data_IF_750959784313
#
_entry.id   IF_750959784313
#
_cell.length_a   1.000
_cell.length_b   1.000
_cell.length_c   1.000
_cell.angle_alpha   90.00
_cell.angle_beta   90.00
_cell.angle_gamma   90.00
#
_symmetry.space_group_name_H-M   'P 1'
#
loop_
_entity.id
_entity.type
_entity.pdbx_description
1 polymer ?
#
# COMPACT_ATOMS: atom_id res chain seq x y z
N UNK A 1 6.67 1.49 6.55
CA UNK A 1 5.89 0.32 6.67
C UNK A 1 5.02 0.29 8.31
N UNK A 2 5.98 0.70 9.05
CA UNK A 2 5.86 1.16 10.53
C UNK A 2 5.16 2.04 10.88
N UNK A 3 5.25 3.42 9.98
CA UNK A 3 4.23 4.53 9.99
C UNK A 3 2.41 4.06 9.62
N UNK A 4 2.62 3.32 8.64
CA UNK A 4 1.35 3.00 8.14
C UNK A 4 0.60 2.08 9.20
N UNK A 5 1.44 1.15 9.40
CA UNK A 5 0.60 0.18 10.79
C UNK A 5 0.32 1.46 12.21
N UNK A 6 0.90 2.77 12.06
CA UNK A 6 0.99 3.53 13.30
C UNK A 6 -0.48 4.00 13.03
N UNK A 7 -0.26 4.56 11.55
CA UNK A 7 -1.54 5.61 11.10
C UNK A 7 -3.19 4.80 11.23
N UNK A 8 -3.05 3.52 10.78
CA UNK A 8 -4.04 2.86 11.16
C UNK A 8 -4.76 2.35 11.82
N UNK A 9 -4.20 2.04 12.99
CA UNK A 9 -4.50 1.72 14.56
C UNK A 9 -4.75 2.89 15.26
N UNK A 10 -3.95 3.90 15.15
CA UNK A 10 -4.62 5.39 15.49
C UNK A 10 -6.46 5.78 15.10
N UNK A 11 -6.18 5.46 13.39
CA UNK A 11 -7.20 5.72 12.71
C UNK A 11 -8.58 4.95 13.18
N UNK A 12 -8.19 4.09 13.39
CA UNK A 12 -9.15 3.14 14.11
C UNK A 12 -9.87 2.85 15.13
N UNK A 13 -9.38 3.33 16.20
CA UNK A 13 -9.74 4.09 17.73
C UNK A 13 -10.51 5.45 17.51
N UNK A 14 -10.25 6.36 17.16
CA UNK A 14 -11.04 7.64 16.20
C UNK A 14 -12.67 7.25 15.48
N UNK A 15 -12.43 6.43 14.48
CA UNK A 15 -13.13 6.38 13.87
C UNK A 15 -14.38 5.54 14.38
N UNK A 16 -14.18 4.24 15.27
CA UNK A 16 -14.88 3.22 16.12
C UNK A 16 -16.25 4.77 16.99
N UNK A 17 -15.76 4.91 16.88
CA UNK A 17 -16.55 5.90 18.01
C UNK A 17 -17.91 7.07 16.90
N UNK A 18 -17.29 7.10 15.33
CA UNK A 18 -18.02 8.58 14.79
C UNK A 18 -19.36 7.90 14.06
N UNK A 19 -19.27 6.46 13.75
CA UNK A 19 -19.94 5.89 12.67
C UNK A 19 -20.64 4.42 12.91
N UNK A 20 -20.75 4.03 13.94
CA UNK A 20 -20.58 2.49 15.08
C UNK A 20 -20.08 1.14 14.32
N UNK A 21 -18.52 1.79 13.91
CA UNK A 21 -17.87 0.54 12.98
C UNK A 21 -17.97 0.72 11.66
N UNK A 22 -19.09 0.93 11.16
CA UNK A 22 -19.49 0.65 9.47
C UNK A 22 -17.74 1.18 8.81
N UNK A 23 -17.29 2.50 8.80
CA UNK A 23 -16.50 2.54 8.16
C UNK A 23 -14.86 2.36 8.76
N UNK A 24 -14.94 1.65 9.73
CA UNK A 24 -13.79 0.53 10.48
C UNK A 24 -13.84 -0.86 9.93
N UNK A 25 -14.96 -1.06 9.71
CA UNK A 25 -15.01 -2.61 8.82
C UNK A 25 -14.39 -2.12 7.25
N UNK A 26 -14.77 -1.03 6.70
CA UNK A 26 -14.49 -0.55 5.15
C UNK A 26 -12.91 -0.58 5.56
N UNK A 27 -12.08 0.10 6.33
CA UNK A 27 -10.88 0.32 6.91
C UNK A 27 -10.22 -0.84 6.82
N UNK A 28 -10.91 -1.69 7.69
CA UNK A 28 -10.23 -3.11 7.61
C UNK A 28 -9.87 -3.99 6.52
N UNK A 29 -10.96 -3.83 5.27
CA UNK A 29 -11.23 -4.53 4.68
C UNK A 29 -10.26 -3.81 3.21
N UNK A 30 -10.12 -2.51 2.96
CA UNK A 30 -8.94 -1.75 2.52
C UNK A 30 -7.53 -2.08 2.96
N UNK A 31 -7.23 -1.98 4.18
CA UNK A 31 -6.05 -2.78 4.53
C UNK A 31 -5.79 -4.42 4.59
N UNK A 32 -6.86 -4.96 4.40
CA UNK A 32 -6.21 -6.54 3.96
C UNK A 32 -5.96 -6.40 2.16
N UNK A 33 -6.50 -6.18 1.51
CA UNK A 33 -6.51 -5.76 0.33
C UNK A 33 -4.61 -5.01 0.00
N UNK A 34 -4.61 -3.87 0.54
CA UNK A 34 -3.05 -3.44 1.09
C UNK A 34 -2.19 -4.63 1.24
N UNK A 35 -2.20 -5.57 2.46
CA UNK A 35 -1.39 -6.59 2.52
C UNK A 35 -1.03 -7.55 2.07
N UNK A 36 -2.43 -8.10 1.20
CA UNK A 36 -2.68 -8.61 -0.13
C UNK A 36 -1.34 -8.33 -1.34
N UNK A 37 -1.65 -7.12 -1.37
CA UNK A 37 -0.76 -6.27 -2.64
C UNK A 37 0.36 -6.00 -2.03
N UNK A 38 1.10 -6.10 -0.75
CA UNK A 38 2.36 -6.18 -0.09
C UNK A 38 3.20 -7.52 0.14
N UNK A 39 2.12 -8.76 0.36
CA UNK A 39 2.67 -9.73 -0.09
C UNK A 39 2.96 -10.42 -1.55
N UNK A 40 2.49 -9.80 -2.56
CA UNK A 40 2.76 -9.89 -3.66
C UNK A 40 3.84 -9.35 -4.26
N UNK A 41 3.88 -8.20 -3.72
CA UNK A 41 5.42 -6.99 -4.16
C UNK A 41 6.45 -7.90 -3.33
N UNK A 42 6.26 -8.79 -3.20
CA UNK A 42 7.94 -9.48 -2.23
C UNK A 42 8.23 -10.67 -2.81
N UNK A 43 7.76 -11.48 -3.78
CA UNK A 43 7.54 -12.68 -4.34
C UNK A 43 9.51 -12.63 -5.04
N UNK A 44 9.84 -13.49 -5.24
CA UNK A 44 11.00 -13.07 -5.55
C UNK A 44 10.84 -13.60 -7.65
N UNK A 45 10.14 -13.84 -7.62
CA UNK A 45 9.88 -14.46 -9.02
C UNK A 45 8.29 -14.12 -9.18
N UNK A 46 8.03 -13.64 -10.19
CA UNK A 46 6.55 -12.98 -10.07
C UNK A 46 6.59 -13.20 -12.27
N UNK A 47 5.88 -13.93 -12.51
CA UNK A 47 5.45 -14.41 -14.10
C UNK A 47 4.16 -13.24 -14.21
N UNK A 48 4.47 -13.20 -15.66
CA UNK A 48 3.77 -12.48 -16.53
C UNK A 48 1.77 -11.68 -15.97
N UNK A 49 1.43 -13.35 -15.89
CA UNK A 49 -0.05 -13.22 -15.32
C UNK A 49 -0.77 -13.48 -14.29
N UNK A 50 0.55 -13.49 -13.42
CA UNK A 50 1.19 -12.79 -11.79
C UNK A 50 0.98 -11.55 -11.70
N UNK A 51 2.14 -10.63 -12.37
CA UNK A 51 1.57 -9.74 -12.79
C UNK A 51 0.76 -8.45 -13.12
N UNK A 52 0.38 -9.60 -14.49
CA UNK A 52 -1.27 -8.78 -14.31
C UNK A 52 -2.31 -8.74 -13.66
N UNK A 53 -2.71 -10.16 -12.67
CA UNK A 53 -3.20 -9.89 -11.62
C UNK A 53 -2.96 -8.68 -10.71
N UNK A 54 -1.50 -8.97 -10.25
CA UNK A 54 -1.12 -7.63 -9.33
C UNK A 54 -1.21 -6.55 -9.84
N UNK A 55 -0.91 -6.02 -10.53
CA UNK A 55 -1.62 -4.35 -11.19
C UNK A 55 -3.22 -4.08 -11.31
N UNK A 56 -3.97 -5.73 -10.98
CA UNK A 56 -5.95 -5.23 -10.69
C UNK A 56 -5.51 -4.96 -9.16
N UNK A 57 -4.91 -6.20 -8.32
CA UNK A 57 -4.83 -5.47 -6.52
C UNK A 57 -4.65 -3.95 -6.41
N UNK A 58 -3.49 -3.42 -7.18
CA UNK A 58 -2.84 -2.29 -7.06
C UNK A 58 -4.53 -1.44 -7.04
N UNK A 59 -4.93 -1.40 -8.53
CA UNK A 59 -5.68 -0.65 -8.94
C UNK A 59 -6.81 -0.59 -8.19
N UNK A 60 -7.44 -1.72 -7.53
CA UNK A 60 -8.43 -2.38 -6.58
C UNK A 60 -7.84 -1.70 -5.12
N UNK A 61 -7.29 -1.84 -4.45
CA UNK A 61 -6.62 -0.96 -3.50
C UNK A 61 -6.79 0.73 -3.68
N UNK A 62 -6.17 0.90 -4.63
CA UNK A 62 -6.46 2.36 -4.82
C UNK A 62 -7.50 3.20 -4.78
N UNK A 63 -8.63 2.53 -5.24
CA UNK A 63 -10.13 3.02 -5.62
C UNK A 63 -10.71 3.11 -4.36
N UNK A 64 -10.91 1.79 -3.37
CA UNK A 64 -10.96 1.66 -1.60
C UNK A 64 -9.86 2.95 -1.05
N UNK A 65 -9.11 3.12 -1.21
CA UNK A 65 -7.95 3.70 -0.30
C UNK A 65 -8.60 5.36 -0.60
N UNK A 66 -8.43 5.76 -1.80
CA UNK A 66 -9.24 7.24 -2.30
C UNK A 66 -9.96 6.96 -1.92
N UNK A 67 -11.60 6.15 -1.93
CA UNK A 67 -12.64 6.13 -1.84
C UNK A 67 -13.08 6.88 0.02
N UNK A 68 -11.98 6.02 0.55
CA UNK A 68 -12.31 5.83 2.05
C UNK A 68 -11.51 7.27 2.86
N UNK A 69 -10.49 7.60 2.44
CA UNK A 69 -9.93 9.08 2.84
C UNK A 69 -9.76 10.49 2.03
N UNK A 70 -10.77 10.26 0.70
CA UNK A 70 -10.96 11.70 -0.05
C UNK A 70 -11.29 12.25 0.73
N UNK A 71 -12.47 12.57 1.77
CA UNK A 71 -13.06 13.58 2.94
C UNK A 71 -11.96 13.89 4.20
N UNK A 72 -11.07 13.44 4.53
CA UNK A 72 -10.08 13.08 5.66
C UNK A 72 -8.44 13.99 4.88
N UNK A 73 -8.45 14.10 3.73
CA UNK A 73 -7.46 14.70 3.04
C UNK A 73 -7.53 16.20 2.21
N UNK A 74 -6.98 17.13 3.38
CA UNK A 74 -6.87 18.56 2.23
C UNK A 74 -6.18 18.62 1.30
N UNK A 75 -5.67 17.39 1.14
CA UNK A 75 -4.26 17.64 -0.06
C UNK A 75 -4.80 17.08 -1.15
N UNK A 76 -6.20 16.36 -1.83
CA UNK A 76 -6.56 15.24 -2.59
C UNK A 76 -6.20 14.36 -2.23
N UNK A 77 -5.36 13.44 -1.08
CA UNK A 77 -4.42 12.80 -1.01
C UNK A 77 -3.54 12.11 -2.71
N UNK A 78 -2.99 13.20 -2.40
CA UNK A 78 -1.58 13.73 -3.36
C UNK A 78 -0.47 13.03 -2.54
N UNK A 79 -0.16 11.80 -1.70
CA UNK A 79 0.50 10.90 -1.24
C UNK A 79 1.80 10.30 -2.35
N UNK A 80 3.21 11.47 -2.38
CA UNK A 80 4.20 10.56 -3.30
C UNK A 80 4.26 8.81 -3.47
N UNK A 81 3.65 7.91 -2.12
CA UNK A 81 4.31 6.66 -2.32
C UNK A 81 2.80 5.70 -2.54
N UNK A 82 1.22 6.69 -2.74
CA UNK A 82 -0.12 6.00 -3.63
C UNK A 82 0.42 6.14 -4.77
N UNK A 83 1.41 7.55 -5.18
CA UNK A 83 1.51 7.61 -7.02
C UNK A 83 2.56 6.61 -7.78
N UNK A 84 3.51 6.30 -6.51
CA UNK A 84 4.62 5.35 -6.75
C UNK A 84 3.63 4.32 -6.57
N UNK A 85 2.96 3.46 -5.83
CA UNK A 85 2.10 2.32 -6.00
C UNK A 85 1.34 2.01 -7.36
N UNK A 86 0.90 3.38 -7.84
CA UNK A 86 -0.02 3.15 -8.99
C UNK A 86 0.63 2.92 -10.43
N UNK A 87 1.68 3.65 -10.41
CA UNK A 87 2.18 4.26 -11.55
C UNK A 87 3.40 3.48 -11.82
N UNK A 88 4.31 3.09 -11.02
CA UNK A 88 6.09 3.30 -11.11
C UNK A 88 5.53 1.72 -10.17
N UNK A 89 5.14 0.50 -9.65
CA UNK A 89 5.23 -0.85 -9.06
C UNK A 89 5.71 -1.82 -10.06
N UNK A 90 4.46 -1.82 -11.02
CA UNK A 90 4.50 -3.03 -12.19
C UNK A 90 5.50 -2.68 -13.13
N UNK A 91 6.02 -1.44 -13.28
CA UNK A 91 7.08 -1.03 -14.21
C UNK A 91 8.83 -1.51 -13.41
N UNK A 92 8.63 -1.39 -12.45
CA UNK A 92 9.69 -1.57 -11.45
C UNK A 92 10.10 -3.11 -11.30
N UNK A 93 8.66 -3.65 -11.12
CA UNK A 93 8.95 -5.24 -11.20
C UNK A 93 9.35 -5.50 -12.16
N UNK A 94 8.85 -5.35 -13.47
CA UNK A 94 9.68 -5.84 -15.33
C UNK A 94 10.81 -5.59 -15.17
N UNK A 95 11.58 -4.37 -14.94
CA UNK A 95 12.77 -4.28 -15.37
C UNK A 95 13.69 -4.79 -14.41
N UNK A 96 13.49 -4.35 -13.31
CA UNK A 96 14.24 -5.16 -12.06
C UNK A 96 14.14 -6.00 -11.26
N UNK A 97 12.82 -6.76 -11.66
CA UNK A 97 12.58 -8.50 -11.08
C UNK A 97 12.00 -7.91 -9.62
N UNK A 98 12.38 -6.85 -8.70
CA UNK A 98 11.94 -6.93 -7.40
C UNK A 98 11.74 -5.55 -6.55
N UNK A 99 10.57 -5.29 -6.22
CA UNK A 99 10.32 -3.85 -5.82
C UNK A 99 11.25 -3.33 -4.64
N UNK A 100 11.81 -4.65 -4.04
CA UNK A 100 13.03 -4.36 -3.02
C UNK A 100 14.53 -4.58 -3.38
N UNK A 101 14.85 -4.55 -4.55
CA UNK A 101 16.08 -3.98 -5.15
C UNK A 101 16.43 -2.66 -4.84
N UNK A 102 15.45 -1.75 -4.53
CA UNK A 102 15.44 -0.19 -4.49
C UNK A 102 15.18 -0.18 -3.14
N UNK A 103 15.00 -1.26 -2.27
CA UNK A 103 14.52 -0.90 -0.40
C UNK A 103 16.34 -0.45 0.07
N UNK A 104 15.66 0.51 0.93
CA UNK A 104 16.75 0.76 1.89
C UNK A 104 17.29 -0.01 2.78
N UNK A 105 17.28 -1.00 2.88
CA UNK A 105 17.44 -2.51 3.53
C UNK A 105 18.95 -2.09 3.22
N UNK A 106 19.22 -2.29 1.94
CA UNK A 106 20.81 -2.21 1.51
C UNK A 106 21.89 -1.29 2.36
N UNK A 107 21.08 -0.16 2.12
CA UNK A 107 21.56 1.24 2.77
C UNK A 107 21.81 1.39 4.08
N UNK A 108 20.91 0.48 4.80
CA UNK A 108 20.78 0.85 6.38
C UNK A 108 21.75 -0.73 7.15
N UNK A 109 22.26 -1.82 6.01
CA UNK A 109 22.83 -2.40 6.02
C UNK A 109 24.42 -2.27 5.86
N UNK A 110 24.70 -1.73 4.78
CA UNK A 110 26.04 -0.45 4.39
C UNK A 110 26.54 0.54 5.16
N UNK A 111 25.40 1.16 5.85
CA UNK A 111 26.25 2.59 6.73
C UNK A 111 25.42 1.99 8.45
N UNK A 112 25.67 0.47 8.61
CA UNK A 112 25.80 0.05 10.45
C UNK A 112 26.99 -0.47 10.72
N UNK A 113 28.34 1.00 10.20
CA UNK A 113 29.93 0.61 11.26
C UNK A 113 29.47 1.48 12.15
#
# INVERSE_FOLDING_TARGET
MRDVMKIIVLVLDELYTIDNGTLCIKLIKCYIKFIKMYKTSKKEKINESELKSFEYEIIDWIQDFVKLFKNFSSSNLQLPKLHMWRYHTIYIIKHYGLLNGLATDTYETLHKN
#
